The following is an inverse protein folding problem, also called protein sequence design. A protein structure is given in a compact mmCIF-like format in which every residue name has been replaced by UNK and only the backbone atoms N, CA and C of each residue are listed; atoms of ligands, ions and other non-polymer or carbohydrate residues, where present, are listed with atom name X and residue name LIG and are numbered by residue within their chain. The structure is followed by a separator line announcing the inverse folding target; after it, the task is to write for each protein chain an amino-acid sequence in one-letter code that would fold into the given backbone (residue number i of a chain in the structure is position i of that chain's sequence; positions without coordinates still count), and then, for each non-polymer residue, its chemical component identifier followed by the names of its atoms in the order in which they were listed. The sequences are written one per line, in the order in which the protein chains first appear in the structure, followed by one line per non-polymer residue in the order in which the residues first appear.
data_IF_867211412471
#
_entry.id   IF_867211412471
#
_cell.length_a   1.000
_cell.length_b   1.000
_cell.length_c   1.000
_cell.angle_alpha   90.00
_cell.angle_beta   90.00
_cell.angle_gamma   90.00
#
_symmetry.space_group_name_H-M   'P 1'
#
loop_
_entity.id
_entity.type
_entity.pdbx_description
1 polymer ?
#
# COMPACT_ATOMS: atom_id res chain seq x y z
N UNK A 1 -24.62 -15.52 -56.81
CA UNK A 1 -23.01 -15.95 -57.57
C UNK A 1 -22.25 -15.98 -56.57
N UNK A 2 -21.61 -17.20 -56.05
CA UNK A 2 -20.95 -18.42 -57.14
C UNK A 2 -19.61 -18.50 -56.96
N UNK A 3 -18.94 -18.97 -56.28
CA UNK A 3 -17.49 -19.50 -56.07
C UNK A 3 -16.30 -19.28 -57.46
N UNK A 4 -15.53 -19.47 -57.46
CA UNK A 4 -14.23 -19.96 -57.78
C UNK A 4 -13.29 -20.21 -58.66
N UNK A 5 -12.29 -21.03 -59.06
CA UNK A 5 -11.26 -20.89 -60.20
C UNK A 5 -10.61 -19.82 -60.35
N UNK A 6 -9.30 -19.61 -61.43
CA UNK A 6 -8.27 -20.28 -61.22
C UNK A 6 -7.24 -19.37 -61.50
N UNK A 7 -5.65 -19.46 -61.62
CA UNK A 7 -4.92 -21.08 -61.62
C UNK A 7 -3.49 -20.82 -61.35
N UNK A 8 -2.10 -20.97 -60.74
CA UNK A 8 -0.91 -21.66 -60.79
C UNK A 8 -0.45 -22.58 -61.95
N UNK A 9 0.41 -22.61 -62.77
CA UNK A 9 1.86 -22.26 -62.44
C UNK A 9 2.52 -21.82 -63.75
N UNK A 10 3.55 -21.45 -63.69
CA UNK A 10 4.69 -22.24 -64.30
C UNK A 10 6.25 -22.10 -63.42
N UNK A 11 7.05 -23.07 -63.69
CA UNK A 11 8.33 -23.56 -63.10
C UNK A 11 9.36 -23.52 -63.90
N UNK A 12 10.47 -22.72 -64.51
CA UNK A 12 11.76 -23.23 -65.33
C UNK A 12 12.78 -23.64 -64.42
N UNK A 13 13.39 -25.06 -64.82
CA UNK A 13 14.00 -25.59 -63.97
C UNK A 13 15.53 -25.36 -64.42
N UNK A 14 16.17 -25.58 -63.42
CA UNK A 14 17.59 -26.30 -63.38
C UNK A 14 18.64 -26.38 -62.60
N UNK A 15 18.02 -27.31 -61.62
CA UNK A 15 18.46 -28.88 -61.84
C UNK A 15 19.95 -29.35 -62.06
N UNK A 16 20.62 -29.78 -60.70
CA UNK A 16 21.16 -30.82 -60.74
C UNK A 16 22.04 -31.07 -59.34
N UNK A 17 22.54 -32.31 -59.02
CA UNK A 17 22.58 -33.09 -57.82
C UNK A 17 23.19 -34.36 -58.44
N UNK A 18 24.22 -35.16 -57.22
CA UNK A 18 24.54 -35.06 -56.16
C UNK A 18 25.91 -34.24 -55.80
N UNK A 19 27.08 -34.42 -54.86
CA UNK A 19 27.02 -35.52 -53.75
C UNK A 19 28.13 -34.67 -52.72
N UNK A 20 28.05 -34.10 -51.64
CA UNK A 20 28.09 -35.80 -50.42
C UNK A 20 28.76 -35.77 -49.51
N UNK A 21 28.19 -36.43 -48.04
CA UNK A 21 28.57 -37.02 -47.00
C UNK A 21 29.90 -35.79 -45.78
N UNK A 22 28.72 -35.51 -44.90
CA UNK A 22 29.35 -35.69 -43.36
C UNK A 22 29.60 -34.01 -43.10
N UNK A 23 29.16 -33.88 -41.46
CA UNK A 23 29.54 -33.36 -40.32
C UNK A 23 29.61 -31.82 -40.50
N UNK A 24 29.30 -31.22 -39.45
CA UNK A 24 28.57 -31.10 -38.27
C UNK A 24 28.42 -30.18 -37.23
N UNK A 25 27.78 -29.63 -37.29
CA UNK A 25 27.73 -27.97 -36.29
C UNK A 25 28.54 -27.09 -36.29
N UNK A 26 28.32 -25.75 -36.93
CA UNK A 26 27.90 -24.80 -36.02
C UNK A 26 28.49 -23.51 -35.46
N UNK A 27 28.08 -22.21 -36.19
CA UNK A 27 27.84 -21.26 -34.99
C UNK A 27 29.16 -20.61 -34.05
N UNK A 28 29.49 -19.68 -34.49
CA UNK A 28 29.19 -18.26 -34.81
C UNK A 28 29.51 -17.73 -33.20
N UNK A 29 30.38 -16.44 -33.12
CA UNK A 29 30.36 -15.54 -33.59
C UNK A 29 31.85 -14.59 -33.75
N UNK A 30 32.69 -13.35 -34.46
CA UNK A 30 33.55 -13.07 -34.00
C UNK A 30 33.74 -11.60 -33.10
N UNK A 31 35.04 -10.92 -32.41
CA UNK A 31 34.41 -10.00 -31.61
C UNK A 31 35.46 -8.73 -32.39
N UNK A 32 35.21 -7.72 -32.15
CA UNK A 32 36.42 -6.70 -32.23
C UNK A 32 35.85 -5.71 -31.26
N UNK A 33 36.52 -5.14 -30.72
CA UNK A 33 37.09 -4.06 -30.42
C UNK A 33 36.62 -3.34 -29.33
N UNK A 34 36.54 -3.02 -28.29
CA UNK A 34 36.30 -2.35 -26.90
C UNK A 34 36.49 -0.84 -27.00
N UNK A 35 35.91 -0.15 -27.49
CA UNK A 35 35.92 1.58 -27.22
C UNK A 35 35.35 2.15 -25.95
N UNK A 36 36.45 2.86 -25.64
CA UNK A 36 36.21 3.13 -23.80
C UNK A 36 35.23 4.80 -24.03
N UNK A 37 33.82 4.70 -23.90
CA UNK A 37 33.41 5.79 -23.08
C UNK A 37 33.49 5.69 -22.08
N UNK A 38 33.94 6.40 -20.98
CA UNK A 38 34.33 6.50 -19.85
C UNK A 38 33.00 7.15 -19.42
N UNK A 39 32.79 5.82 -18.30
CA UNK A 39 31.66 6.86 -17.02
C UNK A 39 31.71 7.67 -16.42
N UNK A 40 31.50 8.63 -16.30
CA UNK A 40 32.10 9.71 -14.95
C UNK A 40 32.01 9.60 -13.49
N UNK A 41 32.91 9.21 -13.00
CA UNK A 41 32.77 8.80 -11.86
C UNK A 41 32.00 9.54 -10.28
N UNK A 42 30.47 9.81 -10.60
CA UNK A 42 29.62 10.11 -9.62
C UNK A 42 29.35 9.33 -8.96
N UNK A 43 29.94 8.59 -8.01
CA UNK A 43 29.81 7.45 -7.25
C UNK A 43 28.78 7.32 -6.36
N UNK A 44 27.43 7.36 -7.13
CA UNK A 44 26.08 6.94 -7.01
C UNK A 44 25.86 5.72 -6.85
N UNK A 45 26.42 5.14 -5.82
CA UNK A 45 25.70 3.49 -5.04
C UNK A 45 24.27 3.47 -5.29
N UNK A 46 23.31 3.05 -5.96
CA UNK A 46 22.09 3.02 -5.80
C UNK A 46 22.25 2.09 -5.20
N UNK A 47 21.84 1.92 -3.13
CA UNK A 47 21.92 0.87 -2.51
C UNK A 47 20.31 0.76 -2.90
N UNK A 48 20.64 -0.85 -3.86
CA UNK A 48 19.49 -1.78 -3.81
C UNK A 48 19.36 -2.78 -2.79
N UNK A 49 18.48 -1.96 -1.65
CA UNK A 49 18.24 -2.67 -0.37
C UNK A 49 17.60 -3.69 -0.57
N UNK A 50 18.06 -5.02 -0.55
CA UNK A 50 17.88 -6.30 -0.54
C UNK A 50 16.75 -6.17 0.64
N UNK A 51 15.09 -6.57 -0.29
CA UNK A 51 13.65 -6.27 0.85
C UNK A 51 13.48 -7.16 1.41
N UNK A 52 14.25 -7.74 2.21
CA UNK A 52 13.91 -8.88 3.08
C UNK A 52 13.09 -8.56 4.15
N UNK A 53 11.71 -8.47 4.36
CA UNK A 53 11.10 -8.27 5.38
C UNK A 53 10.07 -9.89 6.04
N UNK A 54 11.30 -10.31 6.35
CA UNK A 54 10.70 -11.97 6.78
C UNK A 54 9.27 -11.84 8.12
N UNK A 55 8.62 -12.87 7.19
CA UNK A 55 7.03 -13.40 7.69
C UNK A 55 7.11 -12.43 9.04
N UNK A 56 7.49 -12.74 10.57
CA UNK A 56 7.48 -12.37 11.67
C UNK A 56 7.78 -10.85 11.63
N UNK A 57 8.69 -10.39 11.41
CA UNK A 57 8.95 -8.87 11.36
C UNK A 57 7.97 -7.96 10.80
N UNK A 58 7.08 -8.87 9.76
CA UNK A 58 6.09 -8.23 9.49
C UNK A 58 4.60 -8.12 9.67
N UNK A 59 4.73 -9.46 10.41
CA UNK A 59 3.95 -9.57 11.71
C UNK A 59 4.05 -8.78 12.84
N UNK A 60 5.25 -8.40 13.18
CA UNK A 60 5.56 -7.84 14.32
C UNK A 60 4.79 -6.28 14.14
N UNK A 61 5.69 -5.77 12.94
CA UNK A 61 5.19 -4.49 12.04
C UNK A 61 3.96 -4.22 12.40
N UNK A 62 2.64 -4.83 12.06
CA UNK A 62 1.33 -4.71 11.99
C UNK A 62 1.15 -5.02 13.33
N UNK A 63 1.47 -5.98 14.35
CA UNK A 63 1.07 -5.61 15.87
C UNK A 63 1.11 -4.58 16.16
N UNK A 64 2.60 -3.83 16.42
CA UNK A 64 3.14 -2.72 16.80
C UNK A 64 2.57 -1.69 16.22
N UNK A 65 2.37 -1.54 15.05
CA UNK A 65 1.48 -0.36 14.72
C UNK A 65 -0.52 -0.88 14.74
N UNK A 66 -1.29 -1.61 15.24
CA UNK A 66 -2.21 -1.63 15.72
C UNK A 66 -2.68 -1.22 17.21
N UNK A 67 -1.53 -1.77 18.12
CA UNK A 67 -2.07 -1.62 19.25
C UNK A 67 -1.32 -0.25 19.59
N UNK A 68 -2.22 0.15 19.99
CA UNK A 68 -2.29 2.04 20.58
C UNK A 68 -2.92 2.08 21.83
N UNK A 69 -2.70 3.33 22.32
CA UNK A 69 -3.27 3.82 23.20
C UNK A 69 -5.01 3.76 23.48
N UNK A 70 -5.39 3.53 22.32
CA UNK A 70 -7.18 3.34 22.16
C UNK A 70 -7.36 2.50 23.56
N UNK A 71 -6.86 1.00 23.86
CA UNK A 71 -7.11 0.16 24.59
C UNK A 71 -7.40 0.58 26.13
N UNK A 72 -7.16 1.67 26.13
CA UNK A 72 -7.04 2.16 27.88
C UNK A 72 -8.33 3.46 27.73
N UNK A 73 -8.80 3.56 26.46
CA UNK A 73 -9.78 4.86 26.31
C UNK A 73 -11.21 3.93 25.86
N UNK A 74 -10.92 3.13 24.85
CA UNK A 74 -12.12 2.85 24.31
C UNK A 74 -13.09 1.71 25.31
N UNK A 75 -12.56 0.86 25.85
CA UNK A 75 -13.63 -0.09 26.81
C UNK A 75 -14.62 0.68 27.88
N UNK A 76 -14.36 2.13 27.99
CA UNK A 76 -15.27 3.21 28.59
C UNK A 76 -16.55 3.27 28.28
N UNK A 77 -15.97 3.67 26.98
CA UNK A 77 -17.02 4.21 25.56
C UNK A 77 -17.89 2.97 25.24
N UNK A 78 -17.46 1.46 24.78
CA UNK A 78 -18.21 0.79 24.87
C UNK A 78 -18.91 0.39 25.86
N UNK A 79 -18.27 0.22 26.90
CA UNK A 79 -19.30 -0.43 28.44
C UNK A 79 -20.59 0.38 28.83
N UNK A 80 -20.38 1.98 28.59
CA UNK A 80 -21.41 2.66 28.80
C UNK A 80 -22.44 2.77 27.38
N UNK A 81 -22.13 2.66 25.97
CA UNK A 81 -22.63 1.83 25.20
C UNK A 81 -24.01 1.10 24.85
N UNK A 82 -22.74 0.16 25.68
CA UNK A 82 -23.50 -1.26 25.40
C UNK A 82 -24.51 -1.66 26.61
N UNK A 83 -24.22 -1.02 27.34
CA UNK A 83 -25.09 -1.53 29.19
C UNK A 83 -24.50 -2.26 29.68
N UNK A 84 -23.81 -3.37 29.05
CA UNK A 84 -23.79 -4.58 29.44
C UNK A 84 -22.48 -5.44 28.85
N UNK A 85 -21.48 -6.04 29.63
CA UNK A 85 -20.34 -6.65 29.78
C UNK A 85 -20.53 -7.65 28.66
N UNK A 86 -21.39 -8.41 28.61
CA UNK A 86 -21.60 -9.80 27.24
C UNK A 86 -21.70 -8.46 25.89
N UNK A 87 -22.44 -7.69 25.76
CA UNK A 87 -22.49 -6.96 24.77
C UNK A 87 -21.47 -6.30 24.15
N UNK A 88 -20.81 -5.85 25.43
CA UNK A 88 -19.47 -5.10 25.10
C UNK A 88 -18.58 -6.16 24.44
N UNK A 89 -18.03 -6.86 24.39
CA UNK A 89 -17.26 -8.12 24.36
C UNK A 89 -17.64 -8.82 22.90
N UNK A 90 -19.45 -9.05 22.86
CA UNK A 90 -19.78 -9.43 21.23
C UNK A 90 -19.21 -8.00 20.08
N UNK A 91 -19.36 -6.51 20.47
CA UNK A 91 -18.98 -5.44 19.98
C UNK A 91 -17.65 -5.69 18.99
N UNK A 92 -16.64 -5.79 20.98
CA UNK A 92 -15.27 -5.85 20.64
C UNK A 92 -14.98 -7.00 19.07
N UNK A 93 -15.70 -8.50 19.66
CA UNK A 93 -15.17 -8.99 18.60
C UNK A 93 -15.63 -8.83 17.10
N UNK A 94 -16.72 -8.26 17.00
CA UNK A 94 -17.55 -7.92 15.39
C UNK A 94 -16.52 -7.16 15.14
N UNK A 95 -15.66 -5.81 15.94
CA UNK A 95 -14.87 -5.06 15.60
C UNK A 95 -13.92 -5.74 14.67
N UNK A 96 -13.52 -6.40 15.75
CA UNK A 96 -11.93 -7.37 15.20
C UNK A 96 -12.07 -8.13 13.62
N UNK A 97 -13.61 -8.28 13.87
CA UNK A 97 -14.29 -9.52 12.43
C UNK A 97 -14.14 -8.44 11.16
N UNK A 98 -14.70 -7.11 11.44
CA UNK A 98 -14.24 -6.24 10.48
C UNK A 98 -13.50 -5.55 9.93
N UNK A 99 -12.31 -5.27 10.66
CA UNK A 99 -11.19 -5.16 10.72
C UNK A 99 -10.09 -5.97 9.89
N UNK A 100 -10.47 -6.79 10.35
CA UNK A 100 -9.90 -8.23 9.32
C UNK A 100 -10.20 -8.18 8.41
N UNK A 101 -11.88 -7.77 8.15
CA UNK A 101 -11.87 -8.52 6.21
C UNK A 101 -11.62 -6.86 5.64
N UNK A 102 -11.65 -5.82 6.10
CA UNK A 102 -10.52 -4.59 5.44
C UNK A 102 -9.99 -4.90 5.23
N UNK A 103 -9.09 -5.20 6.32
CA UNK A 103 -8.07 -5.38 5.97
C UNK A 103 -7.21 -6.30 5.05
N UNK A 104 -8.03 -7.61 4.51
CA UNK A 104 -8.06 -8.37 3.53
C UNK A 104 -8.45 -7.34 2.31
N UNK A 105 -9.42 -6.46 1.91
CA UNK A 105 -9.73 -5.84 0.94
C UNK A 105 -8.87 -4.84 0.66
N UNK A 106 -7.86 -4.53 1.67
CA UNK A 106 -6.76 -3.41 1.45
C UNK A 106 -5.18 -4.21 0.89
N UNK A 107 -5.37 -5.56 1.54
CA UNK A 107 -4.57 -6.33 0.75
C UNK A 107 -4.12 -6.63 -0.78
N UNK A 108 -5.72 -7.28 -1.54
CA UNK A 108 -6.01 -7.26 -2.62
C UNK A 108 -5.77 -6.16 -3.56
N UNK A 109 -6.01 -5.05 -2.97
CA UNK A 109 -5.92 -3.34 -3.23
C UNK A 109 -4.56 -3.31 -3.43
N UNK A 110 -3.69 -3.34 -2.70
CA UNK A 110 -2.09 -3.28 -2.40
C UNK A 110 -1.07 -4.06 -3.36
N UNK A 111 -1.78 -5.47 -3.86
CA UNK A 111 -1.38 -6.19 -4.84
C UNK A 111 -1.55 -6.13 -5.67
N UNK A 112 -2.80 -5.87 -6.31
CA UNK A 112 -3.14 -5.45 -7.50
C UNK A 112 -2.90 -3.85 -8.26
N UNK A 113 -2.88 -2.58 -7.33
CA UNK A 113 -2.16 -1.79 -7.44
C UNK A 113 -0.72 -1.35 -6.90
N UNK A 114 0.11 -1.55 -6.99
CA UNK A 114 1.23 -1.37 -6.40
C UNK A 114 2.50 0.13 -7.23
N UNK A 115 1.56 1.40 -6.67
CA UNK A 115 1.66 2.33 -6.82
C UNK A 115 2.08 2.93 -4.92
N UNK A 116 2.79 4.11 -5.34
CA UNK A 116 3.44 4.94 -3.91
C UNK A 116 2.10 5.86 -4.26
N UNK A 117 1.11 6.16 -2.39
CA UNK A 117 0.41 7.20 -2.47
C UNK A 117 -0.86 6.42 -1.92
N UNK A 118 -0.28 4.88 -1.29
CA UNK A 118 -1.82 4.40 -1.01
C UNK A 118 -3.23 4.36 -1.50
N UNK A 119 -4.06 4.99 -0.32
CA UNK A 119 -5.96 4.93 -1.00
C UNK A 119 -6.23 6.46 -1.40
N UNK A 120 -5.03 7.58 -1.61
CA UNK A 120 -4.57 8.47 -2.37
C UNK A 120 -4.46 8.05 -4.30
N UNK A 121 -3.75 7.27 -4.24
CA UNK A 121 -2.85 6.53 -5.36
C UNK A 121 -4.33 5.58 -5.93
N UNK A 122 -4.63 5.16 -4.98
CA UNK A 122 -6.01 3.89 -4.94
C UNK A 122 -7.38 4.80 -6.21
N UNK A 123 -7.27 5.79 -5.36
CA UNK A 123 -8.45 6.89 -5.76
C UNK A 123 -7.87 7.47 -7.24
N UNK A 124 -6.96 7.80 -7.44
CA UNK A 124 -6.69 8.24 -9.00
C UNK A 124 -6.87 7.23 -10.05
N UNK A 125 -6.29 6.05 -9.69
CA UNK A 125 -6.52 5.13 -10.42
C UNK A 125 -7.88 4.23 -11.04
N UNK A 126 -8.81 4.51 -9.81
CA UNK A 126 -10.04 3.66 -9.78
C UNK A 126 -10.97 5.20 -10.70
N UNK A 127 -10.87 6.46 -10.34
CA UNK A 127 -11.81 7.18 -10.59
C UNK A 127 -11.08 8.04 -11.71
N UNK A 128 -9.71 8.15 -11.96
CA UNK A 128 -9.42 8.44 -13.10
C UNK A 128 -9.06 8.09 -14.22
N UNK A 129 -9.90 6.37 -14.39
CA UNK A 129 -10.05 5.60 -15.48
C UNK A 129 -11.55 6.42 -15.85
N UNK A 130 -12.79 5.98 -14.95
CA UNK A 130 -13.79 6.90 -15.14
C UNK A 130 -14.01 7.90 -15.91
N UNK A 131 -13.02 9.03 -14.94
CA UNK A 131 -13.80 9.97 -15.92
C UNK A 131 -12.20 11.15 -16.34
N UNK A 132 -11.72 11.50 -16.82
CA UNK A 132 -10.42 12.13 -17.26
C UNK A 132 -10.38 13.24 -16.61
N UNK A 133 -11.89 14.10 -17.08
CA UNK A 133 -11.36 15.37 -16.23
C UNK A 133 -12.23 15.51 -14.87
N UNK A 134 -12.51 14.62 -14.42
CA UNK A 134 -13.19 14.87 -12.96
C UNK A 134 -12.97 13.98 -12.03
N UNK A 135 -12.18 13.03 -12.37
CA UNK A 135 -11.67 11.49 -11.77
C UNK A 135 -10.57 11.98 -10.86
N UNK A 136 -10.06 13.08 -10.88
CA UNK A 136 -8.62 13.19 -9.87
C UNK A 136 -9.08 13.90 -8.84
N UNK A 137 -10.63 14.72 -9.15
CA UNK A 137 -11.38 15.55 -7.84
C UNK A 137 -11.56 15.18 -6.84
N UNK A 138 -12.45 13.79 -6.78
CA UNK A 138 -12.41 12.97 -5.42
C UNK A 138 -11.37 12.95 -4.74
N UNK A 139 -10.33 12.48 -5.33
CA UNK A 139 -8.50 11.86 -4.67
C UNK A 139 -8.16 12.99 -3.82
N UNK A 140 -8.20 14.18 -4.68
CA UNK A 140 -7.94 14.95 -3.99
C UNK A 140 -8.22 15.95 -3.03
N UNK A 141 -10.13 15.79 -2.81
CA UNK A 141 -10.70 16.18 -1.60
C UNK A 141 -10.74 14.89 -0.54
N UNK A 142 -10.35 13.88 -1.24
CA UNK A 142 -9.92 12.68 -0.13
C UNK A 142 -8.41 13.07 0.44
N UNK A 143 -7.53 13.65 -0.44
CA UNK A 143 -6.32 14.18 0.53
C UNK A 143 -6.44 15.11 1.38
N UNK A 144 -7.19 16.18 0.75
CA UNK A 144 -7.28 17.19 1.27
C UNK A 144 -8.44 17.04 3.19
N UNK A 145 -9.41 16.31 2.67
CA UNK A 145 -10.03 16.13 4.07
C UNK A 145 -9.04 15.06 5.48
N UNK A 146 -8.48 14.26 4.80
CA UNK A 146 -7.16 13.39 5.13
C UNK A 146 -6.21 14.75 5.99
N UNK A 147 -5.54 15.25 5.39
CA UNK A 147 -4.45 16.19 5.74
C UNK A 147 -5.13 16.71 6.94
N UNK A 148 -6.60 18.40 7.06
CA UNK A 148 -7.27 19.09 7.62
C UNK A 148 -8.10 18.30 8.57
N UNK A 149 -8.52 17.05 8.47
CA UNK A 149 -9.80 17.25 9.22
C UNK A 149 -9.06 15.61 10.31
N UNK A 150 -8.76 14.77 9.35
CA UNK A 150 -8.63 13.09 9.98
C UNK A 150 -6.69 12.97 10.85
N UNK A 151 -5.90 13.60 10.10
CA UNK A 151 -4.89 13.70 10.68
C UNK A 151 -4.73 14.44 12.04
N UNK A 152 -4.77 15.85 12.18
CA UNK A 152 -5.08 16.49 13.24
C UNK A 152 -6.07 16.04 14.18
N UNK A 153 -7.00 15.58 13.83
CA UNK A 153 -8.41 15.21 14.77
C UNK A 153 -7.99 13.58 15.47
N UNK A 154 -6.99 12.65 14.64
CA UNK A 154 -6.89 11.94 15.71
C UNK A 154 -5.48 12.37 16.87
N UNK A 155 -4.49 13.06 16.21
CA UNK A 155 -3.62 13.70 17.24
C UNK A 155 -4.17 14.07 18.10
N UNK A 156 -5.08 15.07 18.39
CA UNK A 156 -5.95 15.78 19.34
C UNK A 156 -6.82 15.01 20.17
N UNK A 157 -6.85 13.60 19.38
CA UNK A 157 -7.76 12.23 20.82
C UNK A 157 -6.55 11.77 21.57
N UNK A 158 -5.53 11.98 21.16
CA UNK A 158 -4.36 11.46 21.35
C UNK A 158 -3.73 11.96 22.63
N UNK A 159 -3.87 13.21 22.39
CA UNK A 159 -2.96 14.09 23.02
C UNK A 159 -3.97 14.75 24.51
N UNK A 160 -5.35 15.23 24.18
CA UNK A 160 -6.75 14.90 24.75
C UNK A 160 -6.37 13.94 26.29
N UNK A 161 -6.38 12.88 25.75
CA UNK A 161 -6.45 11.06 26.36
C UNK A 161 -5.41 11.28 27.37
N UNK A 162 -3.87 11.49 26.60
CA UNK A 162 -2.73 11.79 27.59
C UNK A 162 -2.74 12.24 28.70
N UNK A 163 -3.55 14.07 28.16
CA UNK A 163 -3.87 14.84 29.53
C UNK A 163 -4.23 14.93 30.41
N UNK A 164 -5.48 13.82 30.13
CA UNK A 164 -6.48 12.93 31.35
C UNK A 164 -5.95 12.20 32.27
N UNK A 165 -4.59 10.78 31.46
CA UNK A 165 -4.46 10.34 32.08
C UNK A 165 -2.99 10.47 32.91
N UNK A 166 -2.38 11.66 32.56
CA UNK A 166 -1.47 12.30 33.09
C UNK A 166 -1.55 13.31 34.48
N UNK A 167 -2.78 14.05 34.34
CA UNK A 167 -3.40 14.58 35.15
C UNK A 167 -3.68 13.70 36.35
N UNK A 168 -4.51 12.36 36.16
CA UNK A 168 -5.27 11.54 37.09
C UNK A 168 -4.42 11.29 38.24
N UNK A 169 -2.85 11.21 38.16
CA UNK A 169 -2.36 10.81 39.74
C UNK A 169 -2.12 11.89 40.40
N UNK A 170 -2.53 12.99 39.96
CA UNK A 170 -2.13 14.45 41.12
C UNK A 170 -3.74 14.50 41.23
N UNK A 171 -4.94 14.17 40.90
CA UNK A 171 -6.08 14.19 41.88
C UNK A 171 -6.50 12.78 42.68
N UNK A 172 -5.85 11.73 41.94
CA UNK A 172 -6.48 10.46 42.51
C UNK A 172 -7.99 10.20 42.61
N UNK A 173 -8.34 9.84 43.30
CA UNK A 173 -10.33 9.51 43.41
C UNK A 173 -11.23 10.86 43.13
N UNK A 174 -10.40 12.04 43.10
CA UNK A 174 -10.83 13.18 42.48
C UNK A 174 -10.90 13.60 40.48
N UNK A 175 -11.66 13.92 40.07
CA UNK A 175 -11.85 14.06 39.04
C UNK A 175 -11.01 15.34 38.70
N UNK A 176 -10.01 15.22 37.55
CA UNK A 176 -9.66 16.70 37.54
C UNK A 176 -10.10 17.51 36.35
N UNK A 177 -9.96 19.03 37.17
CA UNK A 177 -10.77 19.62 36.77
C UNK A 177 -10.16 20.42 35.15
N UNK A 178 -11.50 20.34 33.98
CA UNK A 178 -11.19 20.78 32.69
C UNK A 178 -10.43 21.25 32.22
N UNK A 179 -9.88 22.30 32.71
CA UNK A 179 -8.94 23.95 33.07
C UNK A 179 -7.76 23.01 32.95
N UNK A 180 -7.16 22.13 33.68
CA UNK A 180 -5.47 21.78 34.11
C UNK A 180 -5.75 20.33 32.83
N UNK A 181 -6.64 19.70 32.39
CA UNK A 181 -6.78 18.56 31.58
C UNK A 181 -6.31 19.41 30.53
N UNK A 182 -7.51 20.47 30.03
CA UNK A 182 -7.28 21.31 28.82
C UNK A 182 -5.71 22.00 28.49
N UNK A 183 -4.74 22.77 29.87
CA UNK A 183 -3.56 23.33 29.72
C UNK A 183 -2.87 22.03 29.42
N UNK A 184 -2.69 20.96 30.31
CA UNK A 184 -1.59 20.03 29.75
C UNK A 184 -1.80 19.25 28.35
N UNK A 185 -2.84 19.36 27.68
CA UNK A 185 -3.20 19.31 26.72
C UNK A 185 -2.56 20.17 25.67
N UNK A 186 -3.07 21.37 25.73
CA UNK A 186 -2.87 22.65 25.04
C UNK A 186 -0.86 22.28 25.00
N UNK A 187 -0.24 22.02 25.81
CA UNK A 187 1.13 22.14 26.19
C UNK A 187 1.85 20.98 25.56
N UNK A 188 0.83 19.92 24.93
CA UNK A 188 1.80 19.12 24.33
C UNK A 188 1.35 18.69 23.08
N UNK A 189 0.13 19.72 22.44
CA UNK A 189 -0.61 19.66 21.09
C UNK A 189 0.78 20.64 20.26
#
# INVERSE_FOLDING_TARGET
MASESEKTPENSKSEKIPENSKSGDKTEDIIPEKQALNPTSDGQHAMVMEKSVGLFSAVALIVGTMIGSGIFISPKGVLIGGGSVALSLIIWFFCGLLATLGSLCYAELGTAIPKSGGEYAYLIHTFGASHPTWGPVPAFLFAWLAMFVIRPGMVSIMVMSLGTYASKPFYGDCEPPVVVVKLITITVL
#
